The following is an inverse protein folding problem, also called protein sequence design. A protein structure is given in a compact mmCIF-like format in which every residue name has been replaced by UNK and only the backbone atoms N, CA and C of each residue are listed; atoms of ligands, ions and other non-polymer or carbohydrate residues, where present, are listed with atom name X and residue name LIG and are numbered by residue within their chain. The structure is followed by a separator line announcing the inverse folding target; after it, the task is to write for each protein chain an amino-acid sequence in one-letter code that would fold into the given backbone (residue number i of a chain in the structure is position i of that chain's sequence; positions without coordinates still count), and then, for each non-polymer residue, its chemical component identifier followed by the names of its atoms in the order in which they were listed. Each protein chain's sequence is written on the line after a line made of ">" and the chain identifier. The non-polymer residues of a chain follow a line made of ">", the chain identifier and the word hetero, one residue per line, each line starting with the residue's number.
data_IF_048815010112
#
_entry.id   IF_048815010112
#
_cell.length_a   1.000
_cell.length_b   1.000
_cell.length_c   1.000
_cell.angle_alpha   90.00
_cell.angle_beta   90.00
_cell.angle_gamma   90.00
#
_symmetry.space_group_name_H-M   'P 1'
#
loop_
_entity.id
_entity.type
_entity.pdbx_description
1 polymer ?
#
# COMPACT_ATOMS: atom_id res chain seq x y z
N UNK A 1 -19.24 7.67 8.17
CA UNK A 1 -18.75 6.63 9.06
C UNK A 1 -18.24 7.36 10.30
N UNK A 2 -18.40 6.89 11.67
CA UNK A 2 -18.40 7.28 12.70
C UNK A 2 -17.30 8.08 13.36
N UNK A 3 -17.41 9.13 14.04
CA UNK A 3 -16.60 9.80 14.95
C UNK A 3 -15.40 8.99 15.19
N UNK A 4 -15.76 8.39 16.16
CA UNK A 4 -14.88 7.24 16.93
C UNK A 4 -13.93 6.28 15.38
N UNK A 5 -14.62 6.06 15.12
CA UNK A 5 -13.76 5.52 13.34
C UNK A 5 -12.61 6.49 13.35
N UNK A 6 -13.38 7.80 12.80
CA UNK A 6 -11.99 8.88 12.55
C UNK A 6 -10.92 8.68 13.77
N UNK A 7 -11.16 8.92 14.55
CA UNK A 7 -10.09 9.11 15.67
C UNK A 7 -8.97 7.64 15.47
N UNK A 8 -9.82 6.99 15.51
CA UNK A 8 -8.78 5.58 15.45
C UNK A 8 -8.18 5.44 14.08
N UNK A 9 -8.70 6.00 13.13
CA UNK A 9 -7.89 5.64 12.34
C UNK A 9 -6.85 6.71 12.22
N UNK A 10 -7.10 8.16 12.57
CA UNK A 10 -6.28 9.15 12.82
C UNK A 10 -5.12 8.52 13.88
N UNK A 11 -5.46 8.21 14.56
CA UNK A 11 -4.96 7.65 15.83
C UNK A 11 -3.71 6.46 15.12
N UNK A 12 -4.39 5.62 14.79
CA UNK A 12 -3.42 4.58 14.20
C UNK A 12 -2.14 4.99 12.80
N UNK A 13 -2.97 6.01 12.29
CA UNK A 13 -1.26 6.75 11.22
C UNK A 13 -0.81 7.29 11.71
N UNK A 14 -0.76 8.15 13.04
CA UNK A 14 -0.12 8.69 13.99
C UNK A 14 1.59 7.87 14.86
N UNK A 15 0.56 6.82 15.00
CA UNK A 15 1.68 5.67 15.74
C UNK A 15 2.02 5.02 14.70
N UNK A 16 1.46 4.68 13.54
CA UNK A 16 2.32 3.23 12.30
C UNK A 16 3.81 3.89 12.57
N UNK A 17 4.37 4.61 12.05
CA UNK A 17 5.70 5.17 11.99
C UNK A 17 6.45 5.14 12.93
N UNK A 18 5.77 5.19 14.61
CA UNK A 18 6.36 4.77 15.62
C UNK A 18 7.19 3.26 15.69
N UNK A 19 6.23 2.72 15.01
CA UNK A 19 6.17 0.75 15.05
C UNK A 19 7.11 0.65 13.97
N UNK A 20 7.99 1.34 13.08
CA UNK A 20 9.06 1.25 12.23
C UNK A 20 10.53 1.57 12.51
N UNK A 21 11.21 0.68 12.43
CA UNK A 21 12.64 0.57 12.49
C UNK A 21 13.30 0.37 11.44
N UNK A 22 14.04 1.48 10.49
CA UNK A 22 15.06 1.50 9.88
C UNK A 22 16.51 0.75 10.27
N UNK A 23 16.97 -0.98 9.89
CA UNK A 23 18.06 -0.98 10.31
C UNK A 23 19.38 -0.89 10.11
N UNK A 24 19.01 -1.10 8.96
CA UNK A 24 20.01 -0.35 8.08
C UNK A 24 20.39 0.30 6.51
N UNK A 25 20.74 1.56 6.24
CA UNK A 25 20.63 1.86 4.84
C UNK A 25 22.13 2.49 4.24
N UNK A 26 22.35 2.41 3.18
CA UNK A 26 23.39 2.78 2.32
C UNK A 26 23.23 4.37 2.16
N UNK A 27 21.94 4.77 2.24
CA UNK A 27 22.06 6.38 2.00
C UNK A 27 20.85 6.72 1.34
N UNK A 28 20.15 5.60 0.46
CA UNK A 28 19.45 5.80 -0.53
C UNK A 28 18.02 6.09 0.38
N UNK A 29 17.92 5.45 1.27
CA UNK A 29 16.50 5.41 2.17
C UNK A 29 16.81 5.71 3.29
N UNK A 30 15.67 6.84 3.98
CA UNK A 30 14.83 6.91 3.33
C UNK A 30 14.85 8.11 2.67
N UNK A 31 13.70 8.72 1.98
CA UNK A 31 13.61 9.58 0.33
C UNK A 31 13.77 10.79 1.01
N UNK A 32 14.45 11.63 0.90
CA UNK A 32 13.49 13.27 1.40
C UNK A 32 12.90 13.76 1.02
N UNK A 33 12.35 13.63 -0.39
CA UNK A 33 11.21 14.40 -1.18
C UNK A 33 11.32 13.19 -1.91
N UNK A 34 8.99 12.91 -2.36
CA UNK A 34 8.81 12.09 -3.44
C UNK A 34 9.02 12.39 -4.93
N UNK A 35 8.80 11.89 -5.41
CA UNK A 35 9.63 11.66 -7.07
C UNK A 35 8.69 10.64 -7.41
N UNK A 36 8.92 9.94 -8.88
CA UNK A 36 9.17 9.06 -9.14
C UNK A 36 9.21 7.87 -9.14
N UNK A 37 8.17 6.87 -9.01
CA UNK A 37 8.81 4.88 -8.34
C UNK A 37 7.62 4.39 -9.39
N UNK A 38 8.77 3.50 -9.81
CA UNK A 38 8.56 2.01 -10.33
C UNK A 38 7.38 0.86 -9.34
N UNK A 39 6.66 0.33 -9.26
CA UNK A 39 6.08 -0.77 -8.70
C UNK A 39 5.69 -1.90 -9.36
N UNK A 40 5.91 -3.25 -9.15
CA UNK A 40 5.92 -4.55 -9.66
C UNK A 40 5.44 -5.28 -8.88
N UNK A 41 4.77 -6.52 -9.58
CA UNK A 41 3.99 -7.18 -8.77
C UNK A 41 2.57 -7.01 -8.47
N UNK A 42 1.73 -7.87 -8.07
CA UNK A 42 -0.08 -8.12 -7.99
C UNK A 42 -0.02 -7.52 -6.73
N UNK A 43 0.91 -7.85 -5.25
CA UNK A 43 1.03 -7.38 -4.33
C UNK A 43 1.17 -5.64 -4.00
N UNK A 44 1.46 -4.99 -4.79
CA UNK A 44 1.84 -3.59 -4.58
C UNK A 44 -0.08 -3.18 -4.81
N UNK A 45 -0.40 -3.27 -6.07
CA UNK A 45 -1.45 -3.15 -6.49
C UNK A 45 -3.35 -3.86 -5.36
N UNK A 46 -2.93 -5.13 -5.01
CA UNK A 46 -3.80 -6.29 -4.67
C UNK A 46 -3.00 -6.32 -3.44
N UNK A 47 -2.76 -5.43 -2.59
CA UNK A 47 -1.98 -5.83 -0.84
C UNK A 47 -2.75 -6.57 0.09
N UNK A 48 -2.31 -7.72 0.78
CA UNK A 48 -3.09 -8.37 1.55
C UNK A 48 -3.00 -7.96 3.13
N UNK A 49 -4.56 -7.73 3.58
CA UNK A 49 -4.42 -6.70 5.01
C UNK A 49 -3.98 -8.22 6.07
N UNK A 50 -4.19 -9.12 5.53
CA UNK A 50 -4.16 -10.44 6.37
C UNK A 50 -4.74 -11.84 5.65
N UNK A 51 -4.53 -13.03 6.91
CA UNK A 51 -4.72 -14.27 5.60
C UNK A 51 -6.06 -14.41 5.74
N UNK A 52 -6.26 -15.93 5.49
CA UNK A 52 -7.18 -16.31 5.30
C UNK A 52 -7.80 -17.05 6.20
N UNK A 53 -9.52 -17.39 6.66
CA UNK A 53 -9.85 -17.77 8.45
C UNK A 53 -10.07 -16.21 9.24
N UNK A 54 -9.48 -16.41 10.42
CA UNK A 54 -9.80 -15.08 11.45
C UNK A 54 -9.11 -14.12 11.05
N UNK A 55 -8.10 -13.65 10.21
CA UNK A 55 -7.58 -12.84 9.92
C UNK A 55 -8.30 -12.11 8.18
N UNK A 56 -8.83 -12.85 8.01
CA UNK A 56 -9.41 -12.54 6.78
C UNK A 56 -10.99 -11.24 7.46
N UNK A 57 -10.96 -10.43 7.78
CA UNK A 57 -12.08 -9.40 8.06
C UNK A 57 -12.16 -8.59 7.07
N UNK A 58 -13.97 -7.98 6.97
CA UNK A 58 -14.25 -6.49 6.22
C UNK A 58 -13.74 -5.95 6.91
N UNK A 59 -13.09 -4.62 6.54
CA UNK A 59 -12.65 -3.32 6.81
C UNK A 59 -13.26 -2.48 5.98
N UNK A 60 -13.69 -1.51 6.32
CA UNK A 60 -13.96 -0.59 5.49
C UNK A 60 -13.57 -0.08 4.49
N UNK A 61 -11.88 0.12 4.64
CA UNK A 61 -10.81 0.70 3.67
C UNK A 61 -9.70 -0.25 3.85
N UNK A 62 -9.01 -0.49 2.38
CA UNK A 62 -8.02 -1.61 2.26
C UNK A 62 -6.54 -0.75 1.74
N UNK A 63 -6.11 0.07 2.36
CA UNK A 63 -4.93 1.12 1.19
C UNK A 63 -4.17 0.13 0.82
N UNK A 64 -3.50 -0.38 -0.69
CA UNK A 64 -2.76 -1.02 -1.52
C UNK A 64 -1.53 -0.07 -1.30
N UNK A 65 -0.39 -0.66 -1.48
CA UNK A 65 0.63 -0.12 -1.51
C UNK A 65 1.09 1.18 -2.70
N UNK A 66 0.19 0.90 -3.95
CA UNK A 66 0.42 1.66 -4.57
C UNK A 66 -0.37 3.09 -4.58
N UNK A 67 -1.33 2.97 -3.45
CA UNK A 67 -2.58 3.92 -3.17
C UNK A 67 -2.08 4.72 -1.86
N UNK A 68 -1.35 3.97 -1.43
CA UNK A 68 -0.19 5.37 0.01
C UNK A 68 0.42 5.73 -0.83
N UNK A 69 1.45 4.92 -1.90
CA UNK A 69 2.57 5.92 -2.23
C UNK A 69 1.95 7.03 -3.03
N UNK A 70 1.19 6.64 -3.64
CA UNK A 70 0.26 8.16 -4.41
C UNK A 70 -0.10 9.02 -3.34
N UNK A 71 -1.06 8.43 -1.99
CA UNK A 71 -0.94 9.37 -1.40
C UNK A 71 0.16 9.81 -0.60
N UNK A 72 0.98 9.64 -0.81
CA UNK A 72 2.45 10.19 -0.16
C UNK A 72 2.83 11.60 -0.84
N UNK A 73 2.20 11.18 -2.35
CA UNK A 73 3.04 12.43 -3.60
C UNK A 73 3.98 12.12 -4.34
N UNK A 74 3.91 10.41 -4.21
CA UNK A 74 5.16 9.31 -4.86
C UNK A 74 4.14 9.46 -6.53
N UNK A 75 4.92 9.48 -8.00
CA UNK A 75 4.15 9.41 -9.47
C UNK A 75 4.60 7.96 -9.72
N UNK A 76 4.00 7.02 -9.85
CA UNK A 76 3.64 5.76 -9.96
C UNK A 76 3.98 5.15 -11.85
N UNK A 77 5.56 5.37 -11.99
CA UNK A 77 5.63 4.96 -13.63
C UNK A 77 5.22 4.07 -14.25
N UNK A 78 4.91 2.84 -13.69
CA UNK A 78 4.32 1.36 -14.03
C UNK A 78 3.29 0.92 -13.82
N UNK A 79 2.34 2.23 -13.95
CA UNK A 79 1.04 1.62 -13.65
C UNK A 79 0.63 1.11 -15.09
N UNK A 80 1.16 1.21 -16.55
CA UNK A 80 1.05 0.62 -17.76
C UNK A 80 1.06 -0.91 -17.56
N UNK A 81 2.22 -1.29 -16.85
CA UNK A 81 2.75 -2.84 -16.46
C UNK A 81 1.54 -3.52 -15.52
N UNK A 82 1.37 -2.75 -14.04
CA UNK A 82 0.02 -3.05 -13.29
C UNK A 82 -1.11 -3.50 -14.14
N UNK A 83 -1.65 -2.07 -14.82
CA UNK A 83 -2.59 -2.67 -15.73
C UNK A 83 -2.40 -3.98 -16.56
N UNK A 84 -2.00 -4.15 -17.21
CA UNK A 84 -1.36 -5.40 -18.29
C UNK A 84 -1.48 -6.76 -17.64
N UNK A 85 -0.44 -6.89 -16.11
CA UNK A 85 -0.50 -7.89 -15.53
C UNK A 85 -2.20 -8.08 -14.96
N UNK A 86 -2.84 -7.32 -14.44
CA UNK A 86 -4.03 -7.59 -14.02
C UNK A 86 -4.83 -8.12 -15.03
N UNK A 87 -4.59 -7.92 -16.48
CA UNK A 87 -5.56 -7.98 -17.31
C UNK A 87 -5.23 -9.71 -17.81
N UNK A 88 -3.74 -9.84 -17.91
CA UNK A 88 -3.72 -11.59 -17.79
C UNK A 88 -3.82 -12.17 -16.70
N UNK A 89 -3.51 -11.62 -15.69
CA UNK A 89 -4.05 -12.75 -14.37
C UNK A 89 -5.37 -12.90 -14.29
N UNK A 90 -6.39 -11.53 -14.59
CA UNK A 90 -7.93 -11.95 -15.02
C UNK A 90 -8.08 -12.79 -15.99
N UNK A 91 -7.82 -12.71 -16.88
CA UNK A 91 -8.03 -13.73 -18.29
C UNK A 91 -7.64 -14.78 -18.14
N UNK A 92 -6.53 -15.57 -17.47
CA UNK A 92 -6.45 -16.67 -16.94
C UNK A 92 -6.90 -17.00 -16.30
N UNK A 93 -7.88 -16.42 -15.24
CA UNK A 93 -8.66 -16.91 -14.17
C UNK A 93 -9.86 -17.48 -14.97
N UNK A 94 -10.33 -17.24 -16.35
CA UNK A 94 -11.58 -17.20 -17.16
C UNK A 94 -11.59 -18.75 -17.21
#
# INVERSE_FOLDING_TARGET
>A
METYEIDHLNAVRALAPECMVLLRSDGAFPLAEPGEIALFGSGARHTVKGGTGSGDVNSRHVASIEEGLEAAGFSIVTRPWLDAYDRVRDHARQ
#
